data_IF_244392149055
#
_entry.id   IF_244392149055
#
_cell.length_a   1.000
_cell.length_b   1.000
_cell.length_c   1.000
_cell.angle_alpha   90.00
_cell.angle_beta   90.00
_cell.angle_gamma   90.00
#
_symmetry.space_group_name_H-M   'P 1'
#
loop_
_entity.id
_entity.type
_entity.pdbx_description
1 polymer ?
#
# COMPACT_ATOMS: atom_id res chain seq x y z
N UNK A 1 -15.80 -1.42 15.19
CA UNK A 1 -15.56 -1.07 14.00
C UNK A 1 -14.38 -0.22 13.56
N UNK A 2 -13.46 0.12 13.58
CA UNK A 2 -12.75 1.03 13.27
C UNK A 2 -12.69 1.64 12.23
N UNK A 3 -12.40 3.04 11.85
CA UNK A 3 -12.38 3.43 10.62
C UNK A 3 -11.97 4.79 10.36
N UNK A 4 -11.53 5.86 9.61
CA UNK A 4 -10.83 7.06 8.49
C UNK A 4 -11.81 7.95 8.51
N UNK A 5 -11.32 9.08 9.07
CA UNK A 5 -12.04 10.80 7.87
C UNK A 5 -12.11 10.27 6.84
N UNK A 6 -12.81 11.00 5.96
CA UNK A 6 -12.04 11.10 4.27
C UNK A 6 -11.34 12.07 3.84
N UNK A 7 -10.85 12.79 5.13
CA UNK A 7 -9.63 13.59 4.75
C UNK A 7 -8.35 12.97 5.36
N UNK A 8 -8.73 11.87 6.00
CA UNK A 8 -7.49 11.00 6.45
C UNK A 8 -6.31 10.81 5.50
N UNK A 9 -5.25 11.12 5.28
CA UNK A 9 -4.38 10.34 4.83
C UNK A 9 -3.76 9.31 4.22
N UNK A 10 -3.33 8.91 3.80
CA UNK A 10 -2.53 7.61 3.30
C UNK A 10 -1.94 6.30 4.20
N UNK A 11 -0.86 7.71 4.67
CA UNK A 11 -0.53 7.32 6.13
C UNK A 11 -1.13 6.81 6.92
N UNK A 12 -1.67 8.04 7.20
CA UNK A 12 -2.72 7.30 8.73
C UNK A 12 -3.33 6.16 8.59
N UNK A 13 -3.72 6.24 7.09
CA UNK A 13 -4.76 4.97 7.06
C UNK A 13 -4.10 3.45 7.28
N UNK A 14 -2.98 3.54 6.63
CA UNK A 14 -1.72 2.50 6.97
C UNK A 14 -1.68 2.23 8.14
N UNK A 15 -0.87 3.37 8.60
CA UNK A 15 -0.63 3.65 10.73
C UNK A 15 -1.81 2.42 10.81
N UNK A 16 -3.03 3.14 10.91
CA UNK A 16 -4.17 2.20 11.64
C UNK A 16 -4.63 0.69 11.19
N UNK A 17 -4.47 0.63 9.95
CA UNK A 17 -4.97 -0.68 9.51
C UNK A 17 -3.16 -1.88 10.22
N UNK A 18 -2.59 -1.25 10.37
CA UNK A 18 -0.77 -1.94 11.21
C UNK A 18 -1.25 -2.37 12.77
N UNK A 19 -1.75 -1.04 13.10
CA UNK A 19 -2.00 -0.97 14.77
C UNK A 19 -3.32 -1.79 15.32
N UNK A 20 -4.27 -1.97 14.13
CA UNK A 20 -5.46 -2.62 14.17
C UNK A 20 -5.24 -4.00 13.42
N UNK A 21 -4.25 -4.50 12.97
CA UNK A 21 -3.94 -5.68 12.13
C UNK A 21 -5.59 -6.18 11.52
N UNK A 22 -5.84 -4.93 10.58
CA UNK A 22 -6.47 -5.09 9.75
C UNK A 22 -6.44 -4.87 8.40
N UNK A 23 -7.03 -5.40 7.25
CA UNK A 23 -6.53 -4.93 5.92
C UNK A 23 -7.23 -3.83 5.34
N UNK A 24 -8.34 -3.31 5.87
CA UNK A 24 -9.48 -2.50 5.12
C UNK A 24 -10.09 -1.05 6.49
N UNK A 25 -10.46 -0.22 5.88
CA UNK A 25 -11.25 0.62 7.05
C UNK A 25 -11.85 1.36 6.30
N UNK A 26 -13.34 1.62 6.88
CA UNK A 26 -14.11 2.60 6.13
C UNK A 26 -14.14 3.72 6.18
N UNK A 27 -14.27 4.79 5.55
CA UNK A 27 -14.36 5.89 5.33
C UNK A 27 -15.20 6.61 5.52
N UNK A 28 -15.66 7.41 6.55
CA UNK A 28 -16.71 8.16 7.43
C UNK A 28 -16.31 9.53 7.11
N UNK A 29 -17.50 10.36 6.63
CA UNK A 29 -17.60 12.30 6.48
C UNK A 29 -18.98 12.18 7.14
N UNK A 30 -19.04 13.29 8.12
CA UNK A 30 -20.55 13.70 8.90
C UNK A 30 -20.55 12.30 9.34
N UNK A 31 -20.16 11.36 9.77
CA UNK A 31 -21.22 9.93 10.82
C UNK A 31 -21.36 9.18 9.48
N UNK A 32 -21.32 9.75 8.12
CA UNK A 32 -21.49 8.17 7.23
C UNK A 32 -20.61 7.87 6.61
N UNK A 33 -21.05 6.21 6.28
CA UNK A 33 -19.85 5.64 5.43
C UNK A 33 -20.24 6.32 4.35
N UNK A 34 -18.81 6.52 3.28
CA UNK A 34 -19.01 6.82 2.21
C UNK A 34 -18.05 6.11 1.33
N UNK A 35 -17.23 5.25 2.15
CA UNK A 35 -16.51 4.29 1.40
C UNK A 35 -15.74 3.43 1.92
N UNK A 36 -14.71 2.99 1.09
CA UNK A 36 -13.72 1.61 1.77
C UNK A 36 -12.31 2.08 1.61
N UNK A 37 -11.63 2.34 2.74
CA UNK A 37 -10.19 2.29 1.90
C UNK A 37 -9.56 0.71 1.78
N UNK A 38 -8.42 0.10 1.38
CA UNK A 38 -7.78 -1.02 1.17
C UNK A 38 -6.31 -0.89 1.51
N UNK A 39 -5.30 -2.01 1.95
CA UNK A 39 -4.38 -2.00 1.66
C UNK A 39 -3.93 -2.08 -0.09
N UNK A 40 -4.80 -2.57 -0.90
CA UNK A 40 -4.53 -2.23 -2.33
C UNK A 40 -4.55 -0.91 -2.81
N UNK A 41 -5.53 -0.50 -2.32
CA UNK A 41 -5.68 1.12 -2.99
C UNK A 41 -4.74 1.70 -2.29
N UNK A 42 -4.07 1.77 -1.27
CA UNK A 42 -2.78 1.95 -0.86
C UNK A 42 -1.41 2.21 -1.66
N UNK A 43 -1.31 0.38 -2.09
CA UNK A 43 -0.35 0.19 -2.90
C UNK A 43 -0.64 0.53 -4.70
N UNK A 44 -1.71 1.09 -4.76
CA UNK A 44 -2.20 1.40 -6.34
C UNK A 44 -1.73 2.73 -6.25
N UNK A 45 -1.97 3.73 -5.18
CA UNK A 45 -2.00 4.77 -5.28
C UNK A 45 -0.09 5.02 -5.61
N UNK A 46 0.56 4.43 -4.23
CA UNK A 46 1.88 4.51 -4.43
C UNK A 46 2.74 3.97 -6.07
N UNK A 47 1.99 3.36 -6.89
CA UNK A 47 1.99 2.44 -7.61
C UNK A 47 2.03 3.69 -9.16
N UNK A 48 1.05 4.64 -8.32
CA UNK A 48 1.10 5.67 -9.66
C UNK A 48 2.04 6.89 -9.70
N UNK A 49 2.77 6.63 -8.44
CA UNK A 49 3.41 7.52 -7.90
C UNK A 49 4.70 6.90 -8.31
N UNK A 50 5.22 5.75 -8.32
CA UNK A 50 6.42 5.17 -8.82
C UNK A 50 6.53 5.07 -10.35
N UNK A 51 5.06 5.05 -11.26
CA UNK A 51 5.60 5.43 -12.52
C UNK A 51 6.19 6.58 -13.16
N UNK A 52 6.37 7.34 -12.36
CA UNK A 52 6.76 8.96 -12.35
C UNK A 52 8.15 8.66 -11.95
N UNK A 53 8.71 7.89 -10.97
CA UNK A 53 9.94 7.87 -10.61
C UNK A 53 10.27 6.50 -10.79
N UNK A 54 11.21 6.70 -11.53
CA UNK A 54 12.32 5.92 -11.80
C UNK A 54 12.07 4.27 -11.91
N UNK A 55 12.13 3.22 -13.34
CA UNK A 55 11.75 1.51 -12.95
C UNK A 55 12.76 0.65 -12.51
N UNK A 56 12.49 0.68 -11.34
CA UNK A 56 12.73 -0.21 -10.19
C UNK A 56 13.64 -1.91 -11.06
N UNK A 57 14.62 -2.17 -10.88
CA UNK A 57 14.77 -3.70 -11.40
C UNK A 57 13.88 -4.44 -10.57
N UNK A 58 13.41 -4.98 -10.95
CA UNK A 58 12.54 -6.28 -9.90
C UNK A 58 13.61 -6.98 -9.41
N UNK A 59 13.10 -7.81 -8.16
CA UNK A 59 13.67 -9.03 -7.74
C UNK A 59 13.88 -10.35 -8.28
N UNK A 60 13.50 -10.21 -9.73
CA UNK A 60 14.60 -11.50 -10.98
C UNK A 60 16.09 -10.95 -11.16
N UNK A 61 16.23 -9.73 -11.23
CA UNK A 61 17.47 -9.15 -11.47
C UNK A 61 18.67 -9.79 -10.58
N UNK A 62 18.26 -9.74 -8.80
CA UNK A 62 18.88 -9.89 -8.19
C UNK A 62 19.26 -11.15 -7.70
N UNK A 63 18.18 -12.55 -8.76
CA UNK A 63 18.28 -14.13 -8.52
C UNK A 63 19.10 -14.51 -9.87
N UNK A 64 19.54 -13.20 -10.65
CA UNK A 64 20.31 -13.74 -12.03
C UNK A 64 22.36 -13.85 -11.81
N UNK A 65 22.60 -13.12 -10.18
CA UNK A 65 23.92 -13.27 -9.72
C UNK A 65 24.19 -14.47 -8.93
N UNK A 66 23.28 -15.22 -8.60
CA UNK A 66 23.84 -16.21 -7.72
C UNK A 66 24.06 -17.41 -8.64
N UNK A 67 23.90 -17.32 -9.66
CA UNK A 67 24.43 -19.03 -10.51
C UNK A 67 25.00 -19.16 -11.66
N UNK A 68 26.75 -18.86 -11.10
CA UNK A 68 27.66 -19.45 -12.28
C UNK A 68 28.05 -20.73 -11.09
N UNK A 69 27.39 -22.26 -11.91
CA UNK A 69 28.33 -23.42 -11.14
C UNK A 69 29.99 -23.26 -11.72
N UNK A 70 30.50 -23.12 -10.80
CA UNK A 70 32.11 -23.68 -10.80
C UNK A 70 31.92 -25.02 -11.59
N UNK A 71 32.65 -25.27 -12.74
CA UNK A 71 33.42 -26.09 -13.92
C UNK A 71 33.15 -27.54 -12.89
#
# INVERSE_FOLDING_TARGET
>A
MMSIGGDATLREALERMLQEEVEHLPVMDGGRMVGMCTHTDILRARHRRFEREHRQPGWRSARKAGRNPAS
#
